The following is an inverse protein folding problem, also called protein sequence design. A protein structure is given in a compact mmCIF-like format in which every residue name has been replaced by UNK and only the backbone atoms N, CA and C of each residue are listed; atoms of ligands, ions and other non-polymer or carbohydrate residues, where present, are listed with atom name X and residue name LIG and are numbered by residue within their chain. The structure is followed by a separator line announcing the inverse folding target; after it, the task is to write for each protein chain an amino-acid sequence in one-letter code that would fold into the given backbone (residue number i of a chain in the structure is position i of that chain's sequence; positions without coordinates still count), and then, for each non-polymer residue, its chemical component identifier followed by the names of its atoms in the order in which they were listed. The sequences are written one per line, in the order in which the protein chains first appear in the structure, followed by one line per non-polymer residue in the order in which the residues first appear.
data_IF_463299710769
#
_entry.id   IF_463299710769
#
_cell.length_a   1.000
_cell.length_b   1.000
_cell.length_c   1.000
_cell.angle_alpha   90.00
_cell.angle_beta   90.00
_cell.angle_gamma   90.00
#
_symmetry.space_group_name_H-M   'P 1'
#
loop_
_entity.id
_entity.type
_entity.pdbx_description
1 polymer ?
#
# COMPACT_ATOMS: atom_id res chain seq x y z
N UNK A 1 -12.52 67.50 -7.50
CA UNK A 1 -13.32 66.45 -6.65
C UNK A 1 -13.31 64.83 -7.23
N UNK A 2 -12.15 64.59 -6.49
CA UNK A 2 -11.40 63.12 -6.59
C UNK A 2 -12.69 62.01 -6.67
N UNK A 3 -12.99 61.34 -7.52
CA UNK A 3 -13.37 60.05 -7.87
C UNK A 3 -12.95 59.16 -6.72
N UNK A 4 -14.12 58.29 -5.81
CA UNK A 4 -13.64 57.42 -4.33
C UNK A 4 -13.91 55.51 -5.66
N UNK A 5 -12.35 55.33 -5.40
CA UNK A 5 -12.73 53.40 -6.24
C UNK A 5 -13.46 52.53 -5.82
N UNK A 6 -14.15 51.86 -6.66
CA UNK A 6 -14.91 50.78 -6.21
C UNK A 6 -14.98 49.92 -4.94
N UNK A 7 -15.45 49.39 -4.25
CA UNK A 7 -15.27 48.37 -3.37
C UNK A 7 -14.55 47.04 -3.75
N UNK A 8 -13.67 46.56 -3.55
CA UNK A 8 -13.45 45.32 -3.35
C UNK A 8 -14.20 44.23 -3.59
N UNK A 9 -14.75 43.19 -4.35
CA UNK A 9 -15.14 42.15 -4.26
C UNK A 9 -14.70 40.89 -3.42
N UNK A 10 -15.62 40.53 -1.89
CA UNK A 10 -14.87 39.66 -1.62
C UNK A 10 -15.05 38.07 -2.09
N UNK A 11 -13.52 37.62 -1.88
CA UNK A 11 -13.70 36.14 -2.40
C UNK A 11 -14.09 35.32 -1.78
N UNK A 12 -15.12 34.38 -2.26
CA UNK A 12 -15.94 33.19 -1.94
C UNK A 12 -14.93 32.30 -1.83
N UNK A 13 -14.81 31.74 -0.47
CA UNK A 13 -13.90 30.24 -0.38
C UNK A 13 -15.20 29.47 -0.71
N UNK A 14 -14.34 28.59 -1.30
CA UNK A 14 -15.11 27.16 -2.00
C UNK A 14 -15.27 26.46 -0.72
N UNK A 15 -16.65 26.18 0.23
CA UNK A 15 -16.18 25.59 1.04
C UNK A 15 -15.97 25.33 2.20
N UNK A 16 -16.72 25.02 3.11
CA UNK A 16 -16.19 24.54 4.53
C UNK A 16 -15.38 23.26 4.23
N UNK A 17 -14.16 23.49 4.91
CA UNK A 17 -13.38 22.06 4.99
C UNK A 17 -14.47 21.18 5.68
N UNK A 18 -14.72 19.96 5.52
CA UNK A 18 -15.55 18.92 6.15
C UNK A 18 -15.07 18.78 7.67
N UNK A 19 -15.49 18.07 8.54
CA UNK A 19 -15.46 17.92 9.55
C UNK A 19 -14.36 16.71 9.63
N UNK A 20 -13.17 16.57 10.61
CA UNK A 20 -12.58 15.63 10.93
C UNK A 20 -13.18 14.48 10.50
N UNK A 21 -12.98 13.28 9.91
CA UNK A 21 -14.12 12.29 10.27
C UNK A 21 -12.84 10.89 10.58
N UNK A 22 -13.65 10.95 12.17
CA UNK A 22 -12.76 9.65 12.69
C UNK A 22 -12.47 8.36 11.97
N UNK A 23 -13.49 8.03 11.03
CA UNK A 23 -13.75 6.49 10.06
C UNK A 23 -12.38 6.74 9.05
N UNK A 24 -12.26 7.78 8.92
CA UNK A 24 -10.66 8.05 7.78
C UNK A 24 -9.50 8.59 8.75
N UNK A 25 -9.61 8.79 9.82
CA UNK A 25 -8.21 8.76 10.68
C UNK A 25 -8.08 7.04 11.09
N UNK A 26 -9.21 6.00 11.03
CA UNK A 26 -9.22 5.19 11.58
C UNK A 26 -8.79 4.15 10.48
N UNK A 27 -9.04 4.48 9.04
CA UNK A 27 -8.64 3.90 7.80
C UNK A 27 -6.90 4.51 7.75
N UNK A 28 -6.98 5.57 8.08
CA UNK A 28 -4.98 5.55 8.14
C UNK A 28 -4.41 4.85 9.25
N UNK A 29 -4.90 4.90 10.20
CA UNK A 29 -4.15 4.32 11.54
C UNK A 29 -3.83 2.94 11.24
N UNK A 30 -5.08 1.90 10.47
CA UNK A 30 -4.87 0.73 10.47
C UNK A 30 -3.84 0.30 9.37
N UNK A 31 -3.67 0.71 8.76
CA UNK A 31 -2.61 0.98 7.43
C UNK A 31 -1.02 0.93 8.06
N UNK A 32 -0.95 2.36 9.18
CA UNK A 32 0.23 2.15 9.70
C UNK A 32 0.28 0.92 11.02
N UNK A 33 -1.11 0.54 11.72
CA UNK A 33 -0.41 -0.27 12.49
C UNK A 33 -0.27 -1.88 12.44
N UNK A 34 -0.45 -1.74 10.77
CA UNK A 34 -0.48 -3.41 10.22
C UNK A 34 0.94 -3.65 10.19
N UNK A 35 1.93 -2.18 10.05
CA UNK A 35 3.27 -2.74 9.80
C UNK A 35 4.17 -3.15 10.82
N UNK A 36 3.61 -2.93 12.49
CA UNK A 36 4.40 -3.08 13.04
C UNK A 36 3.04 -4.77 13.98
N UNK A 37 3.66 -5.65 13.50
CA UNK A 37 3.46 -6.74 14.59
C UNK A 37 4.70 -8.04 14.51
N UNK A 38 4.84 -8.18 15.63
CA UNK A 38 6.23 -8.95 15.95
C UNK A 38 6.91 -9.78 15.10
N UNK A 39 6.13 -10.55 14.39
CA UNK A 39 6.54 -11.97 13.32
C UNK A 39 7.02 -11.11 12.09
N UNK A 40 7.00 -9.75 12.46
CA UNK A 40 7.80 -9.18 11.37
C UNK A 40 9.73 -8.66 11.24
N UNK A 41 10.05 -9.58 12.33
CA UNK A 41 11.31 -9.02 12.71
C UNK A 41 12.09 -9.60 12.33
N UNK A 42 11.72 -10.98 11.37
CA UNK A 42 12.84 -11.70 10.62
C UNK A 42 12.17 -11.39 9.29
N UNK A 43 10.85 -10.77 8.79
CA UNK A 43 10.72 -10.75 7.15
C UNK A 43 10.93 -9.55 6.41
N UNK A 44 11.12 -9.37 5.27
CA UNK A 44 11.53 -7.95 4.31
C UNK A 44 9.87 -8.26 3.15
N UNK A 45 9.56 -7.04 3.13
CA UNK A 45 8.65 -6.79 1.63
C UNK A 45 9.74 -6.69 0.56
N UNK A 46 8.93 -7.77 -0.68
CA UNK A 46 9.75 -8.22 -1.92
C UNK A 46 8.53 -7.48 -2.65
N UNK A 47 9.27 -6.15 -3.24
CA UNK A 47 8.57 -5.65 -4.36
C UNK A 47 9.36 -5.84 -6.05
N UNK A 48 8.69 -6.68 -6.89
CA UNK A 48 9.48 -7.11 -8.05
C UNK A 48 8.11 -6.25 -9.03
N UNK A 49 9.08 -5.90 -10.53
CA UNK A 49 8.92 -5.67 -11.43
C UNK A 49 8.58 -6.66 -12.50
N UNK A 50 7.65 -7.06 -13.01
CA UNK A 50 7.51 -8.23 -13.57
C UNK A 50 6.53 -8.55 -14.78
N UNK A 51 6.70 -8.63 -15.87
CA UNK A 51 5.71 -8.68 -17.12
C UNK A 51 4.30 -9.01 -16.63
N UNK A 52 3.43 -8.43 -17.25
CA UNK A 52 1.63 -8.67 -16.83
C UNK A 52 1.43 -10.51 -17.35
N UNK A 53 1.87 -10.82 -18.06
CA UNK A 53 2.25 -11.99 -18.71
C UNK A 53 2.83 -13.14 -17.34
N UNK A 54 3.70 -12.78 -17.29
CA UNK A 54 4.44 -13.37 -16.21
C UNK A 54 3.67 -13.14 -14.46
N UNK A 55 2.82 -12.43 -14.50
CA UNK A 55 2.12 -12.17 -12.89
C UNK A 55 1.01 -13.17 -13.30
N UNK A 56 0.31 -13.00 -14.44
CA UNK A 56 -0.70 -14.03 -14.70
C UNK A 56 -0.15 -15.75 -14.43
N UNK A 57 0.56 -16.18 -14.93
CA UNK A 57 1.38 -17.27 -14.92
C UNK A 57 1.33 -17.57 -13.46
N UNK A 58 1.91 -16.52 -12.87
CA UNK A 58 2.19 -17.31 -11.51
C UNK A 58 0.72 -16.89 -10.39
N UNK A 59 0.07 -16.25 -10.61
CA UNK A 59 -1.11 -16.29 -10.32
C UNK A 59 -1.92 -17.36 -10.39
N UNK A 60 -1.89 -17.83 -11.48
CA UNK A 60 -2.72 -19.40 -12.13
C UNK A 60 -1.83 -20.70 -11.28
N UNK A 61 -0.68 -20.71 -11.17
CA UNK A 61 -0.19 -21.74 -10.36
C UNK A 61 -0.40 -21.61 -9.07
N UNK A 62 -0.66 -20.27 -8.55
CA UNK A 62 -1.10 -20.04 -6.98
C UNK A 62 -2.31 -20.69 -6.87
N UNK A 63 -3.03 -20.54 -7.76
CA UNK A 63 -4.68 -20.70 -7.70
C UNK A 63 -5.01 -22.41 -7.97
N UNK A 64 -4.34 -23.14 -8.61
CA UNK A 64 -3.83 -24.43 -9.17
C UNK A 64 -4.01 -25.24 -7.89
N UNK A 65 -2.96 -25.03 -7.24
CA UNK A 65 -2.21 -25.75 -5.54
C UNK A 65 -3.09 -25.01 -4.58
N UNK A 66 -3.93 -24.38 -4.79
CA UNK A 66 -4.55 -23.61 -3.55
C UNK A 66 -3.57 -22.89 -2.68
N UNK A 67 -2.64 -22.02 -2.94
CA UNK A 67 -1.64 -21.71 -1.93
C UNK A 67 -1.82 -20.10 -2.41
N UNK A 68 -1.35 -19.00 -1.59
CA UNK A 68 -1.28 -18.07 -2.21
C UNK A 68 0.05 -17.51 -2.83
N UNK A 69 -0.01 -16.58 -3.68
CA UNK A 69 1.19 -16.24 -4.73
C UNK A 69 2.32 -15.98 -3.86
N UNK A 70 2.16 -15.13 -2.21
CA UNK A 70 3.46 -14.80 -1.52
C UNK A 70 3.89 -16.20 -0.99
N UNK A 71 3.18 -17.29 -0.72
CA UNK A 71 3.60 -18.86 -0.08
C UNK A 71 4.16 -19.35 -1.84
N UNK A 72 3.91 -19.09 -2.50
CA UNK A 72 4.49 -20.17 -3.88
C UNK A 72 5.88 -19.29 -4.06
N UNK A 73 5.92 -17.95 -4.10
CA UNK A 73 7.34 -17.62 -4.10
C UNK A 73 8.44 -17.86 -2.86
N UNK A 74 7.62 -18.06 -1.53
CA UNK A 74 8.90 -18.14 -0.73
C UNK A 74 9.09 -19.57 -0.72
N UNK A 75 8.15 -20.44 -1.34
CA UNK A 75 8.95 -22.02 -1.23
C UNK A 75 9.79 -21.87 -2.98
N UNK A 76 9.61 -21.13 -3.95
CA UNK A 76 10.39 -20.91 -4.87
C UNK A 76 11.95 -20.49 -4.38
N UNK A 77 11.66 -19.48 -3.36
CA UNK A 77 13.02 -19.12 -2.58
C UNK A 77 13.79 -19.50 -2.07
N UNK A 78 13.21 -20.42 -0.66
CA UNK A 78 13.78 -21.55 -0.13
C UNK A 78 14.53 -22.71 -0.70
N UNK A 79 13.96 -22.67 -1.94
CA UNK A 79 14.25 -23.86 -2.61
C UNK A 79 16.17 -23.31 -3.43
N UNK A 80 15.66 -22.38 -3.87
CA UNK A 80 16.58 -21.33 -4.46
C UNK A 80 18.21 -20.96 -3.50
N UNK A 81 17.99 -20.71 -2.55
CA UNK A 81 18.49 -20.02 -1.73
C UNK A 81 18.61 -20.99 -0.03
N UNK A 82 19.02 -21.94 -0.37
CA UNK A 82 18.40 -22.75 1.28
C UNK A 82 19.34 -21.96 2.54
N UNK A 83 18.99 -22.40 3.51
CA UNK A 83 19.98 -21.89 4.80
C UNK A 83 21.16 -22.62 4.89
N UNK A 84 22.06 -21.27 4.99
CA UNK A 84 23.61 -21.69 5.11
C UNK A 84 23.76 -22.69 6.00
N UNK A 85 23.55 -24.32 5.91
CA UNK A 85 24.39 -25.16 6.89
C UNK A 85 23.41 -26.40 7.67
N UNK A 86 22.34 -26.94 6.62
CA UNK A 86 21.42 -28.27 6.32
C UNK A 86 22.74 -29.21 5.98
N UNK A 87 22.96 -29.96 6.74
CA UNK A 87 24.03 -30.68 6.24
C UNK A 87 23.20 -31.95 5.43
#
# INVERSE_FOLDING_TARGET
MTGKPPPRSKRVGIGARPPANPHAEAWIRQGDADAVQKGDLYTARLTLDITPAMRARIKVSAFTRGVTVAELLRDLLEREFPPEGTP
#
